data_IF_960851241914
#
_entry.id   IF_960851241914
#
_cell.length_a   1.000
_cell.length_b   1.000
_cell.length_c   1.000
_cell.angle_alpha   90.00
_cell.angle_beta   90.00
_cell.angle_gamma   90.00
#
_symmetry.space_group_name_H-M   'P 1'
#
loop_
_entity.id
_entity.type
_entity.pdbx_description
1 polymer ?
#
# COMPACT_ATOMS: atom_id res chain seq x y z
N UNK A 1 -21.60 16.22 -8.46
CA UNK A 1 -20.83 15.47 -9.47
C UNK A 1 -21.37 14.30 -8.99
N UNK A 2 -20.91 13.10 -9.58
CA UNK A 2 -21.16 11.72 -9.48
C UNK A 2 -20.08 11.47 -8.61
N UNK A 3 -21.03 10.15 -8.14
CA UNK A 3 -20.35 9.61 -6.59
C UNK A 3 -18.86 8.78 -7.36
N UNK A 4 -17.97 8.77 -7.00
CA UNK A 4 -16.66 7.85 -8.06
C UNK A 4 -17.24 6.46 -6.93
N UNK A 5 -17.70 5.12 -7.61
CA UNK A 5 -17.76 3.86 -6.86
C UNK A 5 -16.63 3.58 -6.40
N UNK A 6 -16.55 3.10 -5.48
CA UNK A 6 -15.49 2.26 -4.22
C UNK A 6 -16.19 0.31 -4.25
N UNK A 7 -15.67 -0.35 -4.35
CA UNK A 7 -15.62 -1.60 -3.59
C UNK A 7 -14.73 -2.17 -3.01
N UNK A 8 -15.01 -2.40 -1.67
CA UNK A 8 -14.48 -3.25 -0.53
C UNK A 8 -14.29 -4.72 -0.62
N UNK A 9 -12.86 -5.50 -0.56
CA UNK A 9 -12.98 -6.91 -0.60
C UNK A 9 -12.18 -7.05 1.46
N UNK A 10 -13.09 -7.63 1.46
CA UNK A 10 -12.81 -7.91 2.89
C UNK A 10 -12.43 -9.43 3.23
N UNK A 11 -11.63 -9.96 4.30
CA UNK A 11 -11.38 -11.45 4.73
C UNK A 11 -10.64 -11.70 5.20
N UNK A 12 -10.23 -13.00 5.94
CA UNK A 12 -9.03 -13.59 6.66
C UNK A 12 -7.81 -13.41 5.88
N UNK A 13 -6.72 -13.38 6.35
CA UNK A 13 -5.63 -13.51 5.91
C UNK A 13 -5.15 -15.25 5.39
N UNK A 14 -4.52 -15.01 3.66
CA UNK A 14 -4.77 -16.21 2.96
C UNK A 14 -5.20 -16.24 2.00
N UNK A 15 -6.48 -15.87 1.85
CA UNK A 15 -7.74 -16.24 1.25
C UNK A 15 -7.90 -16.03 -0.41
N UNK A 16 -6.92 -15.03 -0.84
CA UNK A 16 -6.75 -14.07 -1.88
C UNK A 16 -7.36 -13.37 -2.32
N UNK A 17 -7.84 -12.28 -1.44
CA UNK A 17 -8.34 -11.40 -1.40
C UNK A 17 -7.68 -10.01 -2.26
N UNK A 18 -6.19 -9.75 -2.54
CA UNK A 18 -5.50 -9.27 -3.03
C UNK A 18 -5.41 -9.49 -4.59
N UNK A 19 -5.88 -11.02 -4.74
CA UNK A 19 -5.40 -11.23 -6.43
C UNK A 19 -6.95 -10.87 -6.66
N UNK A 20 -8.14 -11.41 -6.17
CA UNK A 20 -9.53 -10.95 -6.34
C UNK A 20 -9.70 -9.04 -6.94
N UNK A 21 -9.10 -8.37 -5.90
CA UNK A 21 -8.70 -7.18 -5.65
C UNK A 21 -7.96 -6.62 -7.27
N UNK A 22 -6.83 -7.22 -7.35
CA UNK A 22 -6.07 -6.36 -8.72
C UNK A 22 -6.76 -6.93 -9.84
N UNK A 23 -7.78 -8.18 -10.41
CA UNK A 23 -8.31 -8.89 -10.94
C UNK A 23 -9.61 -7.96 -11.93
N UNK A 24 -10.35 -7.61 -10.48
CA UNK A 24 -11.08 -6.66 -10.62
C UNK A 24 -11.13 -4.67 -11.19
N UNK A 25 -9.84 -4.58 -10.43
CA UNK A 25 -9.18 -3.43 -10.96
C UNK A 25 -8.95 -3.13 -12.21
N UNK A 26 -7.95 -4.43 -12.85
CA UNK A 26 -7.31 -4.19 -14.26
C UNK A 26 -8.73 -4.09 -15.26
N UNK A 27 -9.50 -5.39 -14.74
CA UNK A 27 -10.99 -5.41 -15.49
C UNK A 27 -11.74 -4.00 -15.56
N UNK A 28 -11.57 -3.61 -14.32
CA UNK A 28 -12.58 -2.08 -14.71
C UNK A 28 -11.69 -0.92 -15.04
N UNK A 29 -10.32 -0.84 -15.19
CA UNK A 29 -9.55 -0.23 -15.23
C UNK A 29 -9.85 1.04 -14.18
N UNK A 30 -9.36 0.41 -12.92
CA UNK A 30 -9.87 1.47 -11.41
C UNK A 30 -8.65 1.17 -11.13
N UNK A 31 -8.74 2.41 -9.61
CA UNK A 31 -7.71 2.29 -9.01
C UNK A 31 -7.74 1.37 -7.68
N UNK A 32 -6.59 0.70 -7.32
CA UNK A 32 -6.27 -0.45 -6.37
C UNK A 32 -5.73 0.18 -5.55
N UNK A 33 -6.02 -0.09 -3.91
CA UNK A 33 -5.61 0.14 -2.45
C UNK A 33 -5.35 -0.68 -1.82
N UNK A 34 -4.11 -1.42 -1.78
CA UNK A 34 -3.95 -2.87 -0.80
C UNK A 34 -3.45 -1.84 1.00
N UNK A 35 -4.69 -1.68 1.94
CA UNK A 35 -4.46 -1.38 2.92
C UNK A 35 -3.28 -2.09 3.98
N UNK A 36 -3.19 -2.83 4.07
CA UNK A 36 -1.76 -3.73 4.39
C UNK A 36 -0.18 -3.13 3.85
N UNK A 37 -0.34 -3.24 2.88
CA UNK A 37 0.95 -2.45 1.89
C UNK A 37 0.87 -1.10 2.83
N UNK A 38 0.07 -0.41 2.99
CA UNK A 38 0.00 1.45 3.40
C UNK A 38 1.27 0.96 4.55
N UNK A 39 0.30 0.38 5.43
CA UNK A 39 1.33 0.41 6.82
C UNK A 39 2.47 -0.04 6.67
N UNK A 40 2.62 -0.95 5.99
CA UNK A 40 4.41 -1.44 5.29
C UNK A 40 4.98 -0.32 4.34
N UNK A 41 4.58 0.61 3.69
CA UNK A 41 4.73 1.67 3.74
C UNK A 41 5.32 2.62 4.66
N UNK A 42 4.36 3.15 5.18
CA UNK A 42 4.59 3.72 6.69
C UNK A 42 5.94 3.39 7.33
N UNK A 43 5.63 2.56 7.73
CA UNK A 43 7.44 1.83 8.61
C UNK A 43 8.08 2.08 8.22
N UNK A 44 8.49 1.98 6.42
CA UNK A 44 9.51 2.03 5.91
C UNK A 44 10.04 3.73 5.68
N UNK A 45 8.77 4.23 5.56
CA UNK A 45 9.01 5.77 5.36
C UNK A 45 9.63 6.59 6.98
N UNK A 46 9.32 5.64 8.03
CA UNK A 46 9.58 6.61 9.64
C UNK A 46 10.68 5.97 9.70
N UNK A 47 11.26 4.57 9.08
CA UNK A 47 12.74 4.28 9.00
C UNK A 47 13.81 5.28 8.11
N UNK A 48 13.37 5.21 7.19
CA UNK A 48 14.13 5.87 6.05
C UNK A 48 14.21 7.48 6.50
N UNK A 49 13.43 8.09 7.12
CA UNK A 49 13.35 9.50 7.65
C UNK A 49 14.10 9.44 8.96
N UNK A 50 14.23 8.11 9.64
CA UNK A 50 15.40 8.14 10.94
C UNK A 50 14.01 9.11 11.68
N UNK A 51 12.89 8.48 11.55
CA UNK A 51 11.69 9.48 13.14
C UNK A 51 11.60 8.47 13.89
N UNK A 52 11.55 9.23 15.29
CA UNK A 52 10.99 8.31 16.55
C UNK A 52 9.75 7.85 16.31
N UNK A 53 9.77 6.87 16.98
CA UNK A 53 8.53 5.58 17.23
C UNK A 53 7.64 5.95 18.07
N UNK A 54 8.80 6.96 19.39
CA UNK A 54 7.43 7.29 20.40
C UNK A 54 7.24 8.77 20.33
N UNK A 55 7.59 9.49 19.11
CA UNK A 55 6.78 10.63 19.22
C UNK A 55 5.88 10.84 17.98
N UNK A 56 4.57 10.69 18.56
CA UNK A 56 3.31 10.80 17.49
C UNK A 56 2.65 11.89 16.50
N UNK A 57 3.37 13.35 17.47
CA UNK A 57 3.45 14.00 16.11
C UNK A 57 4.68 14.06 15.02
N UNK A 58 5.45 13.68 15.30
CA UNK A 58 6.07 13.40 13.90
C UNK A 58 5.85 12.04 12.73
N UNK A 59 5.59 11.37 13.66
CA UNK A 59 5.03 10.20 13.08
C UNK A 59 3.68 10.55 12.31
N UNK A 60 2.43 11.30 12.72
CA UNK A 60 1.71 11.91 12.20
C UNK A 60 2.10 12.76 10.87
N UNK A 61 3.14 13.65 10.88
CA UNK A 61 3.47 14.36 10.07
C UNK A 61 4.31 13.63 8.92
N UNK A 62 4.60 12.08 9.09
CA UNK A 62 5.26 11.56 8.20
C UNK A 62 4.12 10.49 7.45
N UNK A 63 3.03 10.72 7.92
CA UNK A 63 1.62 9.40 7.41
C UNK A 63 0.86 10.68 6.55
N UNK A 64 0.63 12.33 7.14
CA UNK A 64 0.23 13.43 6.51
C UNK A 64 0.50 13.40 5.04
N UNK A 65 2.57 13.45 4.89
CA UNK A 65 3.27 13.32 4.00
C UNK A 65 3.96 12.49 2.90
N UNK A 66 2.82 11.14 2.93
CA UNK A 66 3.24 9.57 2.50
C UNK A 66 2.89 9.62 1.05
N UNK A 67 3.87 9.66 0.37
CA UNK A 67 3.79 9.60 -1.16
C UNK A 67 3.78 8.71 -1.78
N UNK A 68 2.81 7.68 -1.45
CA UNK A 68 2.39 6.30 -1.69
C UNK A 68 1.44 6.12 -3.13
N UNK A 69 2.30 5.48 -4.10
CA UNK A 69 1.10 4.97 -4.91
C UNK A 69 0.96 3.99 -5.37
N UNK A 70 -0.30 2.88 -6.12
CA UNK A 70 -0.19 1.89 -6.43
C UNK A 70 -0.60 1.59 -7.59
N UNK A 71 -0.04 1.12 -8.57
CA UNK A 71 -0.48 0.83 -9.81
C UNK A 71 -0.53 -0.52 -10.12
N UNK A 72 -1.68 -0.87 -11.23
CA UNK A 72 -1.62 -2.00 -11.77
C UNK A 72 -1.43 -2.05 -13.04
N UNK A 73 -1.11 -2.63 -13.38
CA UNK A 73 -0.30 -2.81 -15.10
C UNK A 73 -1.25 -4.50 -15.30
N UNK A 74 -1.78 -4.19 -16.74
CA UNK A 74 -1.92 -5.33 -17.76
C UNK A 74 -1.57 -6.41 -17.52
N UNK A 75 -1.80 -7.31 -17.48
CA UNK A 75 -1.08 -8.85 -17.29
C UNK A 75 -0.13 -8.66 -16.28
N UNK A 76 0.14 -8.08 -15.18
CA UNK A 76 1.13 -8.31 -14.29
C UNK A 76 -0.17 -9.03 -13.20
N UNK A 77 0.99 -9.38 -12.30
CA UNK A 77 0.45 -10.55 -11.65
C UNK A 77 0.37 -10.18 -10.03
N UNK A 78 1.36 -8.89 -10.12
CA UNK A 78 1.47 -8.29 -8.83
C UNK A 78 1.31 -6.60 -9.02
N UNK A 79 0.66 -6.11 -7.78
CA UNK A 79 0.35 -4.38 -7.64
C UNK A 79 2.03 -3.59 -7.44
N UNK A 80 2.61 -2.78 -8.13
CA UNK A 80 3.25 -2.31 -7.93
C UNK A 80 3.47 -0.88 -7.24
N UNK A 81 4.16 -1.05 -6.15
CA UNK A 81 3.89 -0.26 -5.46
C UNK A 81 5.15 1.49 -4.77
N UNK A 82 5.03 2.39 -4.92
CA UNK A 82 5.94 3.13 -5.10
C UNK A 82 5.89 4.14 -3.66
N UNK A 83 7.05 3.95 -3.45
CA UNK A 83 7.23 5.62 -2.16
C UNK A 83 8.04 6.70 -2.37
N UNK A 84 7.44 7.70 -2.03
CA UNK A 84 8.53 8.81 -2.73
C UNK A 84 9.27 8.34 -4.44
N UNK A 85 8.32 8.34 -5.20
CA UNK A 85 8.88 7.85 -5.83
C UNK A 85 9.55 6.37 -6.64
N UNK A 86 9.35 5.90 -5.36
CA UNK A 86 10.82 4.43 -5.86
C UNK A 86 9.86 3.29 -5.94
N UNK A 87 10.26 2.24 -6.78
CA UNK A 87 9.27 1.06 -6.37
C UNK A 87 9.98 0.28 -5.11
N UNK A 88 8.97 0.35 -4.10
CA UNK A 88 9.25 -0.54 -3.20
C UNK A 88 8.27 -1.81 -2.87
N UNK A 89 7.75 -2.25 -4.18
CA UNK A 89 6.63 -3.11 -4.25
C UNK A 89 7.41 -4.88 -3.56
N UNK A 90 8.66 -4.83 -3.90
CA UNK A 90 9.78 -6.31 -3.66
C UNK A 90 10.08 -6.27 -2.21
N UNK A 91 10.00 -4.79 -1.47
CA UNK A 91 10.26 -4.85 -0.24
C UNK A 91 9.69 -5.00 0.72
N UNK A 92 8.32 -4.14 0.30
CA UNK A 92 7.05 -4.30 1.02
C UNK A 92 6.44 -5.67 1.31
N UNK A 93 7.08 -6.39 0.86
CA UNK A 93 6.84 -8.77 0.61
C UNK A 93 7.62 -8.65 1.51
N UNK A 94 8.99 -8.50 1.95
CA UNK A 94 9.93 -8.92 2.78
C UNK A 94 9.33 -9.54 4.12
N UNK A 95 9.59 -10.46 5.16
CA UNK A 95 9.20 -10.35 6.56
C UNK A 95 9.50 -9.17 7.40
N UNK A 96 10.61 -9.06 7.07
CA UNK A 96 11.28 -7.70 7.92
C UNK A 96 10.49 -6.63 7.76
N UNK A 97 9.41 -6.17 6.60
CA UNK A 97 8.79 -4.93 6.52
C UNK A 97 7.52 -5.43 7.29
N UNK A 98 6.96 -6.53 7.49
CA UNK A 98 5.97 -6.95 7.89
C UNK A 98 6.23 -6.79 9.30
N UNK A 99 7.09 -7.16 10.01
CA UNK A 99 7.54 -6.93 11.79
C UNK A 99 7.94 -5.64 11.81
N UNK A 100 7.95 -4.30 11.01
CA UNK A 100 8.30 -3.28 11.43
C UNK A 100 6.88 -2.61 11.54
N UNK A 101 5.34 -3.45 10.78
CA UNK A 101 4.18 -2.56 10.79
C UNK A 101 2.93 -2.92 11.62
#
# INVERSE_FOLDING_TARGET
>A
MSLIPVLTIDGPSGVGKGTVARIMAQKLGWHLLDSGAIYRAFALAVDARNTDVTDESALEEVANNLDLAFKTEAGSELVSVYLDGQDVSKVLRTEQTGEMA
#
